data_IF_398465577620
#
_entry.id   IF_398465577620
#
_cell.length_a   1.000
_cell.length_b   1.000
_cell.length_c   1.000
_cell.angle_alpha   90.00
_cell.angle_beta   90.00
_cell.angle_gamma   90.00
#
_symmetry.space_group_name_H-M   'P 1'
#
loop_
_entity.id
_entity.type
_entity.pdbx_description
1 polymer ?
#
# COMPACT_ATOMS: atom_id res chain seq x y z
N UNK A 1 22.65 7.69 14.84
CA UNK A 1 21.30 7.18 14.56
C UNK A 1 20.87 8.28 13.48
N UNK A 2 20.29 7.44 12.24
CA UNK A 2 20.72 7.81 11.00
C UNK A 2 19.15 9.15 11.06
N UNK A 3 19.94 10.61 10.88
CA UNK A 3 19.14 11.97 11.00
C UNK A 3 17.86 11.10 9.61
N UNK A 4 17.49 10.70 9.30
CA UNK A 4 16.59 10.38 7.84
C UNK A 4 15.26 10.25 8.18
N UNK A 5 14.56 11.87 8.06
CA UNK A 5 13.48 12.39 7.97
C UNK A 5 12.90 12.03 7.35
N UNK A 6 11.22 11.63 7.59
CA UNK A 6 10.04 11.37 6.69
C UNK A 6 10.14 11.94 5.59
N UNK A 7 9.81 11.97 4.25
CA UNK A 7 9.70 12.82 3.26
C UNK A 7 11.25 12.73 2.56
N UNK A 8 12.64 12.45 3.58
CA UNK A 8 13.79 12.84 2.59
C UNK A 8 13.76 11.48 2.06
N UNK A 9 15.30 11.54 1.20
CA UNK A 9 15.67 10.40 0.51
C UNK A 9 17.29 9.49 1.58
N UNK A 10 17.72 8.67 0.96
CA UNK A 10 18.90 8.27 1.32
C UNK A 10 19.76 8.18 0.64
N UNK A 11 21.04 8.51 0.53
CA UNK A 11 22.04 7.88 -0.16
C UNK A 11 21.71 7.27 -1.34
N UNK A 12 20.91 6.12 -1.51
CA UNK A 12 20.47 5.47 -2.42
C UNK A 12 19.17 5.92 -3.29
N UNK A 13 18.63 7.45 -3.35
CA UNK A 13 17.31 7.61 -3.19
C UNK A 13 16.36 6.86 -3.52
N UNK A 14 15.87 6.13 -1.86
CA UNK A 14 14.69 5.87 -0.93
C UNK A 14 14.50 6.47 -0.20
N UNK A 15 13.40 7.32 -0.62
CA UNK A 15 12.23 7.73 0.44
C UNK A 15 12.55 7.07 1.84
N UNK A 16 12.39 8.21 2.81
CA UNK A 16 11.69 7.63 4.17
C UNK A 16 10.03 7.68 4.34
N UNK A 17 9.64 6.70 3.92
CA UNK A 17 7.66 6.74 4.35
C UNK A 17 7.58 7.86 5.40
N UNK A 18 6.45 8.80 5.29
CA UNK A 18 5.64 9.59 6.27
C UNK A 18 4.80 8.86 7.01
N UNK A 19 3.93 7.73 6.64
CA UNK A 19 3.09 6.81 6.85
C UNK A 19 3.62 5.55 6.12
N UNK A 20 2.98 4.32 6.92
CA UNK A 20 3.39 2.76 6.69
C UNK A 20 1.53 2.43 7.11
N UNK A 21 0.80 1.61 6.36
CA UNK A 21 -0.52 1.27 7.16
C UNK A 21 -0.29 -0.30 6.77
N UNK A 22 -0.17 -1.22 7.76
CA UNK A 22 -0.14 -2.24 7.85
C UNK A 22 -1.39 -3.23 7.88
N UNK A 23 -1.42 -4.60 7.26
CA UNK A 23 -2.15 -5.76 7.62
C UNK A 23 -1.21 -6.75 8.68
N UNK A 24 -2.04 -7.24 9.61
CA UNK A 24 -1.06 -8.21 10.22
C UNK A 24 -1.71 -9.37 10.41
N UNK A 25 -1.34 -10.43 10.14
CA UNK A 25 -2.17 -12.15 10.20
C UNK A 25 -2.33 -12.04 11.91
N UNK A 26 -3.23 -12.88 12.08
CA UNK A 26 -3.75 -12.97 13.59
C UNK A 26 -2.62 -13.77 14.66
N UNK A 27 -1.11 -14.43 13.90
CA UNK A 27 -0.14 -14.47 14.40
C UNK A 27 0.96 -13.45 14.88
N UNK A 28 0.78 -12.42 14.28
CA UNK A 28 1.52 -11.19 14.09
C UNK A 28 2.15 -10.49 13.61
N UNK A 29 2.29 -11.70 11.96
CA UNK A 29 3.29 -11.92 10.77
C UNK A 29 2.62 -10.23 10.43
N UNK A 30 3.65 -9.24 9.82
CA UNK A 30 3.25 -8.71 8.39
C UNK A 30 2.49 -9.24 7.40
N UNK A 31 1.32 -8.88 6.67
CA UNK A 31 0.82 -9.44 5.68
C UNK A 31 0.60 -8.55 4.90
N UNK A 32 0.44 -7.44 4.68
CA UNK A 32 0.42 -6.37 3.68
C UNK A 32 0.42 -5.17 3.95
N UNK A 33 1.23 -4.14 3.46
CA UNK A 33 1.27 -2.94 3.62
C UNK A 33 1.24 -1.95 2.58
N UNK A 34 1.41 -0.51 2.78
CA UNK A 34 1.29 0.66 1.68
C UNK A 34 2.06 1.57 2.92
N UNK A 35 2.94 2.18 2.04
CA UNK A 35 4.05 2.59 2.43
C UNK A 35 3.51 4.36 2.15
N UNK A 36 3.20 5.62 2.03
CA UNK A 36 3.72 6.53 1.67
C UNK A 36 4.12 7.82 1.83
N UNK A 37 4.40 8.41 1.13
CA UNK A 37 5.38 9.58 1.63
C UNK A 37 4.73 10.46 0.58
N UNK A 38 4.88 11.98 0.85
CA UNK A 38 4.80 12.92 0.61
C UNK A 38 5.65 13.95 0.48
N UNK A 39 5.86 14.57 -1.31
CA UNK A 39 6.79 14.73 -2.03
C UNK A 39 6.37 16.20 -2.15
N UNK A 40 7.17 17.05 -3.01
CA UNK A 40 7.10 18.48 -3.46
C UNK A 40 5.83 18.19 -4.94
N UNK A 41 6.28 16.89 -5.69
CA UNK A 41 5.36 16.86 -6.90
C UNK A 41 4.05 15.88 -6.42
N UNK A 42 3.83 15.50 -5.22
CA UNK A 42 2.78 14.74 -4.59
C UNK A 42 3.26 13.48 -3.98
N UNK A 43 2.14 12.77 -3.99
CA UNK A 43 1.85 11.49 -2.90
C UNK A 43 2.62 10.63 -3.79
N UNK A 44 3.60 10.00 -2.94
CA UNK A 44 4.01 8.34 -3.91
C UNK A 44 3.61 7.46 -2.80
N UNK A 45 3.59 6.24 -3.38
CA UNK A 45 2.99 5.09 -2.41
C UNK A 45 3.99 3.86 -2.94
N UNK A 46 3.89 3.09 -2.17
CA UNK A 46 4.70 1.68 -2.70
C UNK A 46 3.64 0.49 -1.64
N UNK A 47 3.28 -0.11 -1.82
CA UNK A 47 3.29 -1.66 -1.75
C UNK A 47 3.61 -3.14 -1.39
N UNK A 48 3.69 -3.93 -0.41
CA UNK A 48 3.97 -5.08 -0.03
C UNK A 48 3.07 -5.95 0.09
N UNK A 49 3.00 -7.01 0.18
CA UNK A 49 2.49 -8.47 0.98
C UNK A 49 3.32 -9.61 0.96
N UNK A 50 2.62 -10.58 1.98
CA UNK A 50 3.00 -12.19 2.16
C UNK A 50 1.91 -12.53 1.83
N UNK A 51 2.45 -14.35 2.01
CA UNK A 51 1.46 -15.01 1.93
C UNK A 51 1.68 -16.37 3.03
N UNK A 52 1.33 -17.06 3.57
CA UNK A 52 1.48 -18.12 4.83
C UNK A 52 2.77 -18.80 4.18
N UNK A 53 2.93 -18.85 2.98
CA UNK A 53 4.36 -19.27 2.20
C UNK A 53 5.15 -18.60 2.72
N UNK A 54 5.25 -17.93 3.30
CA UNK A 54 6.44 -16.83 3.74
C UNK A 54 7.61 -15.74 2.76
N UNK A 55 7.39 -15.94 2.29
CA UNK A 55 7.78 -14.88 0.91
C UNK A 55 7.15 -14.19 0.81
N UNK A 56 7.92 -12.83 1.28
CA UNK A 56 7.31 -10.93 0.98
C UNK A 56 7.31 -10.91 -0.34
N UNK A 57 6.08 -11.21 -1.22
CA UNK A 57 5.51 -10.89 -2.49
C UNK A 57 5.20 -9.57 -2.68
N UNK A 58 4.87 -8.88 -3.92
CA UNK A 58 4.81 -7.64 -4.32
C UNK A 58 6.60 -7.18 -4.57
N UNK A 59 6.20 -6.12 -5.34
CA UNK A 59 7.36 -5.31 -6.14
C UNK A 59 8.24 -5.11 -4.82
N UNK A 60 9.72 -5.62 -4.82
CA UNK A 60 10.10 -5.38 -3.27
C UNK A 60 11.06 -4.06 -2.94
N UNK A 61 11.04 -3.26 -3.82
CA UNK A 61 11.18 -1.81 -3.97
C UNK A 61 10.95 -0.80 -3.08
N UNK A 62 11.85 0.03 -2.54
CA UNK A 62 11.91 0.84 -1.52
C UNK A 62 10.92 2.09 -2.83
N UNK A 63 9.92 2.87 -1.56
CA UNK A 63 9.51 3.85 -2.54
C UNK A 63 10.73 4.74 -2.95
N UNK A 64 10.78 5.30 -4.54
CA UNK A 64 12.03 6.07 -5.33
C UNK A 64 11.40 7.34 -5.94
N UNK A 65 11.85 7.35 -6.28
CA UNK A 65 11.23 8.98 -7.65
C UNK A 65 10.77 7.99 -9.15
N UNK A 66 11.10 6.55 -9.20
CA UNK A 66 10.13 5.72 -10.43
C UNK A 66 8.72 5.37 -9.61
N UNK A 67 8.14 5.79 -8.52
CA UNK A 67 7.20 5.70 -8.07
C UNK A 67 6.17 6.90 -8.51
N UNK A 68 4.92 6.78 -9.09
CA UNK A 68 4.34 8.11 -9.49
C UNK A 68 3.57 8.67 -8.27
N UNK A 69 4.07 9.72 -8.62
CA UNK A 69 3.09 11.12 -8.05
C UNK A 69 1.69 11.56 -8.41
N UNK A 70 0.98 11.62 -6.63
CA UNK A 70 -0.46 11.71 -7.44
C UNK A 70 -0.80 12.40 -5.95
N UNK A 71 -2.24 13.69 -6.81
CA UNK A 71 -2.17 15.03 -6.03
C UNK A 71 -2.81 14.73 -4.49
N UNK A 72 -3.02 13.46 -4.25
CA UNK A 72 -3.63 12.83 -3.01
C UNK A 72 -3.04 11.79 -2.43
N UNK A 73 -3.11 11.63 -1.51
CA UNK A 73 -2.89 10.75 -0.18
C UNK A 73 -3.78 9.22 -0.59
N UNK A 74 -5.02 9.22 -0.96
CA UNK A 74 -6.28 8.44 -1.29
C UNK A 74 -5.49 8.39 -2.67
N UNK A 75 -5.58 9.12 -3.66
CA UNK A 75 -5.27 8.57 -5.02
C UNK A 75 -3.85 7.87 -5.11
N UNK A 76 -2.90 8.30 -4.35
CA UNK A 76 -1.83 7.32 -3.96
C UNK A 76 -2.26 5.79 -3.30
N UNK A 77 -2.99 5.56 -2.54
CA UNK A 77 -3.90 4.77 -2.08
C UNK A 77 -4.79 3.48 -3.09
N UNK A 78 -5.21 4.70 -4.09
CA UNK A 78 -6.44 3.85 -5.05
C UNK A 78 -5.71 3.04 -6.00
N UNK A 79 -4.20 3.64 -5.97
CA UNK A 79 -3.17 2.94 -6.74
C UNK A 79 -2.90 1.85 -6.48
N UNK A 80 -1.96 1.24 -5.46
CA UNK A 80 -2.01 0.71 -4.87
C UNK A 80 -3.22 -0.78 -4.46
N UNK A 81 -4.36 -0.30 -4.38
CA UNK A 81 -5.35 -1.08 -4.34
C UNK A 81 -5.78 -1.80 -5.72
N UNK A 82 -5.48 -0.65 -7.12
CA UNK A 82 -5.84 -1.16 -8.44
C UNK A 82 -4.83 -2.46 -8.84
N UNK A 83 -3.59 -1.98 -7.89
CA UNK A 83 -2.09 -3.06 -8.51
C UNK A 83 -2.54 -4.49 -7.63
N UNK A 84 -2.99 -4.32 -6.47
CA UNK A 84 -3.76 -5.40 -5.56
C UNK A 84 -3.69 -6.45 -6.28
N UNK A 85 -5.49 -5.82 -6.84
CA UNK A 85 -6.15 -6.46 -7.71
C UNK A 85 -5.68 -7.05 -9.40
N UNK A 86 -4.75 -5.87 -9.78
CA UNK A 86 -3.83 -6.62 -10.89
C UNK A 86 -2.79 -7.88 -10.98
N UNK A 87 -2.44 -7.34 -9.32
CA UNK A 87 -0.92 -9.02 -9.06
C UNK A 87 -1.82 -10.36 -8.41
N UNK A 88 -3.09 -10.35 -7.90
CA UNK A 88 -4.15 -11.14 -7.49
C UNK A 88 -4.66 -11.69 -8.55
N UNK A 89 -5.05 -11.01 -9.42
CA UNK A 89 -5.67 -11.74 -10.45
C UNK A 89 -5.10 -13.19 -11.00
N UNK A 90 -3.64 -12.73 -11.13
CA UNK A 90 -2.62 -13.74 -11.76
C UNK A 90 -2.56 -15.38 -10.81
N UNK A 91 -3.25 -14.76 -9.54
CA UNK A 91 -3.31 -16.41 -8.52
C UNK A 91 -3.77 -17.49 -9.15
N UNK A 92 -3.06 -18.20 -9.07
CA UNK A 92 -4.03 -19.87 -9.50
C UNK A 92 -4.41 -21.20 -8.15
N UNK A 93 -3.20 -20.65 -7.30
CA UNK A 93 -3.34 -21.51 -5.85
C UNK A 93 -4.69 -21.19 -5.15
N UNK A 94 -5.39 -21.56 -4.94
CA UNK A 94 -6.85 -21.82 -4.03
C UNK A 94 -6.39 -21.18 -2.68
N UNK A 95 -5.36 -21.15 -1.88
CA UNK A 95 -4.95 -20.84 -0.66
C UNK A 95 -4.93 -19.68 -0.82
N UNK A 96 -3.75 -19.18 -1.91
CA UNK A 96 -3.30 -18.13 -1.75
C UNK A 96 -4.32 -17.06 -2.50
N UNK A 97 -5.26 -17.33 -3.23
CA UNK A 97 -6.32 -16.71 -3.74
C UNK A 97 -7.66 -16.22 -2.57
N UNK A 98 -7.35 -17.23 -1.59
CA UNK A 98 -8.54 -17.12 0.03
C UNK A 98 -7.55 -16.07 0.46
N UNK A 99 -6.45 -16.01 0.52
CA UNK A 99 -5.86 -14.77 1.36
C UNK A 99 -5.42 -13.44 0.27
N UNK A 100 -5.97 -13.51 -1.11
CA UNK A 100 -5.36 -12.54 -1.64
C UNK A 100 -7.19 -11.58 -1.65
N UNK A 101 -7.85 -12.20 -0.97
CA UNK A 101 -9.47 -11.52 -0.99
C UNK A 101 -9.27 -10.92 0.56
N UNK A 102 -8.91 -11.55 1.25
CA UNK A 102 -8.70 -10.72 2.63
C UNK A 102 -7.66 -9.27 2.56
N UNK A 103 -6.99 -9.48 1.84
CA UNK A 103 -5.53 -8.20 1.46
C UNK A 103 -5.96 -7.27 1.00
N UNK A 104 -7.27 -7.36 -0.05
CA UNK A 104 -7.82 -7.02 -0.96
C UNK A 104 -9.14 -5.79 -0.38
N UNK A 105 -9.73 -6.93 0.62
CA UNK A 105 -10.75 -5.99 1.27
C UNK A 105 -10.43 -5.48 2.19
N UNK A 106 -8.92 -5.18 2.96
CA UNK A 106 -8.30 -4.80 3.66
C UNK A 106 -7.76 -3.37 3.21
N UNK A 107 -7.52 -3.58 1.83
CA UNK A 107 -6.76 -2.18 1.13
C UNK A 107 -8.11 -1.13 0.36
N UNK A 108 -9.08 -2.20 0.35
CA UNK A 108 -10.23 -1.55 -0.01
C UNK A 108 -11.45 -0.36 1.34
N UNK A 109 -11.04 -1.51 2.20
CA UNK A 109 -11.13 -0.25 3.27
C UNK A 109 -10.53 1.00 4.15
N UNK A 110 -9.44 1.17 2.89
CA UNK A 110 -8.37 2.14 3.49
C UNK A 110 -8.87 3.48 2.55
N UNK A 111 -10.02 3.68 1.31
CA UNK A 111 -10.34 4.38 0.71
C UNK A 111 -11.80 4.68 1.28
N UNK A 112 -11.80 5.85 1.59
CA UNK A 112 -13.23 6.65 2.71
C UNK A 112 -14.19 6.00 1.34
N UNK A 113 -15.36 5.64 1.78
CA UNK A 113 -16.15 5.42 0.67
C UNK A 113 -17.00 6.96 0.54
N UNK A 114 -17.19 7.05 -0.72
CA UNK A 114 -18.38 7.95 -1.08
C UNK A 114 -19.49 8.22 -0.50
N UNK A 115 -20.09 7.25 0.02
CA UNK A 115 -21.25 7.10 0.66
C UNK A 115 -21.95 7.96 1.84
N UNK A 116 -20.94 9.30 2.18
CA UNK A 116 -21.34 9.99 2.67
C UNK A 116 -21.39 11.43 2.38
N UNK A 117 -21.60 11.56 0.87
CA UNK A 117 -21.91 12.20 -0.28
C UNK A 117 -23.45 12.61 -0.09
N UNK A 118 -24.26 11.49 0.35
CA UNK A 118 -25.71 11.64 -0.17
C UNK A 118 -26.54 11.40 1.45
N UNK A 119 -25.92 11.30 2.63
CA UNK A 119 -26.86 11.41 4.11
C UNK A 119 -27.08 12.64 4.39
N UNK A 120 -26.67 13.71 3.88
CA UNK A 120 -26.85 15.11 4.31
C UNK A 120 -27.71 15.93 3.92
N UNK A 121 -28.42 15.29 3.57
CA UNK A 121 -29.98 15.72 2.53
C UNK A 121 -31.37 14.98 3.72
N UNK A 122 -31.32 15.05 4.33
CA UNK A 122 -32.84 14.36 4.97
C UNK A 122 -33.03 15.62 6.63
#
# INVERSE_FOLDING_TARGET
MSDWLPGTKNAHGVYRPHEEIELHSKGGARRAAIDLVETPEGWRSYRGFSFFTGNWWGSTGPITDACQPHPTRDDAIREQVARFHSDFEKLTDPSMQREAREIIAWAESLIPDQMDLFEAAV
#
